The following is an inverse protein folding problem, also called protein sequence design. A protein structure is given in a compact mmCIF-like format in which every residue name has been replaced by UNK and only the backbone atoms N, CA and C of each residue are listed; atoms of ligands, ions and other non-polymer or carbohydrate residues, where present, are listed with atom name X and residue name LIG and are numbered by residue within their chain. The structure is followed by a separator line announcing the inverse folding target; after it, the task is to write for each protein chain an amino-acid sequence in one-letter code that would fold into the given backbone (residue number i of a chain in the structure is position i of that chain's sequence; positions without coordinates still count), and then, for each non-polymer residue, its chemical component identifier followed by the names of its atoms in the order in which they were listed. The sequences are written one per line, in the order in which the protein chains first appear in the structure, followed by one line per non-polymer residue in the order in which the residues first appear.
data_IF_391732885798
#
_entry.id   IF_391732885798
#
_cell.length_a   1.000
_cell.length_b   1.000
_cell.length_c   1.000
_cell.angle_alpha   90.00
_cell.angle_beta   90.00
_cell.angle_gamma   90.00
#
_symmetry.space_group_name_H-M   'P 1'
#
loop_
_entity.id
_entity.type
_entity.pdbx_description
1 polymer ?
#
# COMPACT_ATOMS: atom_id res chain seq x y z
N UNK A 1 12.17 8.27 -1.70
CA UNK A 1 11.38 7.06 -0.57
C UNK A 1 11.03 7.73 0.90
N UNK A 2 9.88 7.46 1.28
CA UNK A 2 9.29 7.85 2.33
C UNK A 2 8.85 6.11 3.21
N UNK A 3 9.37 6.02 3.94
CA UNK A 3 8.77 5.03 4.92
C UNK A 3 7.56 5.18 5.84
N UNK A 4 6.77 4.59 5.97
CA UNK A 4 5.48 5.18 7.11
C UNK A 4 5.10 3.81 7.91
N UNK A 5 5.49 4.20 9.34
CA UNK A 5 5.06 2.83 9.90
C UNK A 5 3.67 3.57 10.64
N UNK A 6 2.41 2.94 9.80
CA UNK A 6 0.95 3.31 10.75
C UNK A 6 0.90 3.07 11.79
N UNK A 7 0.01 3.93 12.37
CA UNK A 7 -0.50 4.11 13.43
C UNK A 7 -1.61 4.94 13.50
N UNK A 8 -2.63 4.95 14.50
CA UNK A 8 -3.89 5.48 14.75
C UNK A 8 -3.78 7.11 14.41
N UNK A 9 -2.51 7.43 14.45
CA UNK A 9 -2.36 9.14 14.73
C UNK A 9 -1.52 9.60 13.14
N UNK A 10 -1.38 8.91 12.17
CA UNK A 10 -0.85 9.31 10.84
C UNK A 10 -2.25 9.91 10.21
N UNK A 11 -1.68 10.78 9.68
CA UNK A 11 -2.51 11.26 8.67
C UNK A 11 -2.31 10.70 7.26
N UNK A 12 -2.72 9.89 6.68
CA UNK A 12 -2.08 8.78 5.76
C UNK A 12 -2.16 10.05 4.51
N UNK A 13 -3.53 10.97 4.57
CA UNK A 13 -3.97 11.84 3.65
C UNK A 13 -2.81 12.39 2.95
N UNK A 14 -2.33 13.08 3.90
CA UNK A 14 -1.15 14.14 4.02
C UNK A 14 0.19 13.28 3.85
N UNK A 15 0.42 12.03 4.12
CA UNK A 15 1.69 11.20 3.51
C UNK A 15 1.68 11.06 2.20
N UNK A 16 0.74 10.74 1.23
CA UNK A 16 0.18 10.67 -0.01
C UNK A 16 0.60 12.02 -0.32
N UNK A 17 -0.28 13.05 -0.30
CA UNK A 17 -0.04 14.19 -1.03
C UNK A 17 1.45 14.91 -0.84
N UNK A 18 2.14 14.64 0.31
CA UNK A 18 4.01 15.48 0.26
C UNK A 18 5.15 14.39 -0.49
N UNK A 19 4.50 12.91 -1.01
CA UNK A 19 5.73 12.32 -1.44
C UNK A 19 4.94 11.53 -2.90
N UNK A 20 6.46 11.23 -3.30
CA UNK A 20 6.12 10.42 -4.59
C UNK A 20 6.40 8.65 -4.36
N UNK A 21 6.95 8.29 -3.72
CA UNK A 21 7.18 7.15 -3.24
C UNK A 21 6.97 6.79 -1.76
N UNK A 22 6.23 5.98 -1.31
CA UNK A 22 5.68 5.89 0.11
C UNK A 22 6.08 4.00 0.26
N UNK A 23 6.27 3.58 1.37
CA UNK A 23 6.18 1.95 1.83
C UNK A 23 5.17 2.41 2.97
N UNK A 24 3.98 1.97 3.07
CA UNK A 24 3.53 1.88 4.57
C UNK A 24 3.90 0.56 5.13
N UNK A 25 3.89 0.66 6.16
CA UNK A 25 3.94 -0.94 7.21
C UNK A 25 3.51 -0.65 8.32
N UNK A 26 2.63 -1.89 8.97
CA UNK A 26 1.76 -1.97 10.19
C UNK A 26 0.57 -1.64 9.80
N UNK A 27 0.13 -2.21 9.00
CA UNK A 27 -1.26 -2.28 8.03
C UNK A 27 -2.67 -2.48 8.41
N UNK A 28 -2.33 -3.94 9.71
CA UNK A 28 -3.42 -5.01 9.97
C UNK A 28 -4.76 -4.16 10.40
N UNK A 29 -4.56 -3.00 11.18
CA UNK A 29 -5.67 -2.17 11.90
C UNK A 29 -5.97 -0.71 11.26
N UNK A 30 -4.79 -0.20 10.26
CA UNK A 30 -5.06 0.54 9.59
C UNK A 30 -5.12 0.21 8.12
N UNK A 31 -5.45 -0.74 7.71
CA UNK A 31 -5.58 -0.78 6.36
C UNK A 31 -7.08 -0.37 5.76
N UNK A 32 -7.88 -0.46 6.21
CA UNK A 32 -8.97 0.07 5.43
C UNK A 32 -8.89 1.99 5.61
N UNK A 33 -8.12 2.11 6.48
CA UNK A 33 -8.00 3.87 6.58
C UNK A 33 -7.14 3.97 4.83
N UNK A 34 -6.27 2.80 5.25
CA UNK A 34 -5.34 3.58 3.81
C UNK A 34 -5.58 3.04 2.63
N UNK A 35 -6.56 2.15 2.53
CA UNK A 35 -6.97 2.25 1.13
C UNK A 35 -8.09 2.87 0.61
N UNK A 36 -8.62 3.71 2.08
CA UNK A 36 -9.50 4.92 1.83
C UNK A 36 -9.25 5.82 1.75
N UNK A 37 -8.02 6.17 1.34
CA UNK A 37 -7.00 7.55 1.83
C UNK A 37 -6.44 7.46 0.44
N UNK A 38 -5.73 6.19 -0.05
CA UNK A 38 -5.99 5.72 -1.86
C UNK A 38 -6.64 6.05 -2.45
N UNK A 39 -8.03 5.48 -2.42
CA UNK A 39 -9.38 6.17 -3.16
C UNK A 39 -9.38 7.25 -3.08
N UNK A 40 -9.50 8.32 -2.34
CA UNK A 40 -9.20 9.48 -2.21
C UNK A 40 -8.83 10.66 -3.03
N UNK A 41 -7.49 9.55 -3.19
CA UNK A 41 -6.43 10.56 -3.74
C UNK A 41 -6.14 10.20 -5.34
N UNK A 42 -7.17 8.93 -5.86
CA UNK A 42 -6.95 8.58 -6.73
C UNK A 42 -5.44 7.45 -6.97
N UNK A 43 -4.85 7.24 -5.89
CA UNK A 43 -4.27 6.22 -6.03
C UNK A 43 -4.26 4.68 -5.98
N UNK A 44 -5.32 4.11 -6.06
CA UNK A 44 -5.47 2.42 -5.98
C UNK A 44 -4.39 2.16 -7.15
N UNK A 45 -4.14 2.02 -8.03
CA UNK A 45 -3.62 1.38 -9.21
C UNK A 45 -2.14 1.95 -9.36
N UNK A 46 -1.54 2.37 -8.10
CA UNK A 46 -0.31 3.09 -8.06
C UNK A 46 0.26 2.29 -7.46
N UNK A 47 -0.81 1.68 -6.26
CA UNK A 47 -0.42 0.50 -5.12
C UNK A 47 -0.01 -0.90 -5.21
N UNK A 48 0.59 -1.21 -4.54
CA UNK A 48 0.84 -2.78 -4.58
C UNK A 48 0.52 -2.96 -3.50
N UNK A 49 0.35 -4.51 -2.88
CA UNK A 49 -0.01 -5.10 -1.06
C UNK A 49 1.45 -6.40 -1.45
N UNK A 50 2.22 -6.51 -0.83
CA UNK A 50 2.99 -7.13 -0.60
C UNK A 50 2.82 -8.47 0.96
N UNK A 51 2.16 -9.46 0.74
CA UNK A 51 1.22 -9.82 1.81
C UNK A 51 2.36 -11.19 2.57
N UNK A 52 2.72 -11.09 3.70
CA UNK A 52 3.32 -11.55 4.22
C UNK A 52 4.93 -11.80 4.04
N UNK A 53 5.48 -10.35 3.88
CA UNK A 53 6.47 -10.01 3.01
C UNK A 53 7.78 -10.70 3.37
N UNK A 54 8.63 -11.53 3.18
CA UNK A 54 9.31 -12.24 3.87
C UNK A 54 9.50 -13.45 4.39
N UNK A 55 8.38 -14.10 4.35
CA UNK A 55 7.94 -15.12 4.76
C UNK A 55 7.47 -16.28 3.78
N UNK A 56 7.98 -17.56 3.60
CA UNK A 56 8.00 -18.73 2.70
C UNK A 56 6.61 -18.09 1.49
N UNK A 57 5.38 -17.91 2.22
CA UNK A 57 4.42 -17.93 1.68
C UNK A 57 4.12 -16.16 0.96
N UNK A 58 4.86 -15.55 0.78
CA UNK A 58 4.77 -14.06 0.18
C UNK A 58 4.16 -14.18 -1.06
N UNK A 59 3.09 -13.10 -1.14
CA UNK A 59 1.74 -13.10 -2.15
C UNK A 59 2.04 -11.70 -2.75
N UNK A 60 1.97 -11.42 -3.49
CA UNK A 60 2.23 -9.79 -4.55
C UNK A 60 1.12 -9.61 -4.95
N UNK A 61 -0.37 -8.79 -4.64
CA UNK A 61 -1.32 -8.25 -4.87
C UNK A 61 -1.60 -7.35 -5.24
N UNK A 62 -2.33 -6.84 -6.56
CA UNK A 62 -2.24 -5.88 -7.29
C UNK A 62 -3.74 -4.95 -7.24
N UNK A 63 -4.36 -6.06 -6.94
CA UNK A 63 -5.60 -5.44 -6.87
C UNK A 63 -6.20 -5.36 -4.85
N UNK A 64 -5.53 -4.22 -4.87
CA UNK A 64 -5.60 -3.85 -3.90
C UNK A 64 -7.27 -2.91 -3.34
N UNK A 65 -7.86 -2.65 -4.16
CA UNK A 65 -9.30 -2.30 -4.46
C UNK A 65 -10.37 -2.93 -3.54
N UNK A 66 -10.26 -4.34 -3.94
CA UNK A 66 -10.43 -5.42 -3.90
C UNK A 66 -10.11 -6.57 -2.62
N UNK A 67 -9.27 -5.58 -2.23
CA UNK A 67 -8.15 -6.76 -0.51
C UNK A 67 -9.45 -6.38 0.47
N UNK A 68 -9.86 -7.02 1.26
CA UNK A 68 -11.03 -6.78 2.42
C UNK A 68 -9.95 -6.78 4.07
N UNK A 69 -8.93 -7.81 3.47
CA UNK A 69 -7.94 -8.37 4.59
C UNK A 69 -6.28 -8.06 4.59
N UNK A 70 -5.61 -7.62 5.45
CA UNK A 70 -4.10 -8.40 5.04
C UNK A 70 -3.51 -8.46 6.34
N UNK A 71 -2.69 -9.82 6.14
CA UNK A 71 -2.03 -10.09 7.16
C UNK A 71 -0.96 -9.26 7.82
N UNK A 72 -0.62 -9.67 9.26
CA UNK A 72 0.22 -8.61 10.09
C UNK A 72 1.07 -8.55 9.23
N UNK A 73 2.38 -9.36 8.97
CA UNK A 73 3.37 -9.34 8.02
C UNK A 73 3.13 -8.22 6.66
N UNK A 74 2.11 -7.27 6.10
CA UNK A 74 1.88 -7.16 4.86
C UNK A 74 2.49 -5.50 4.97
N UNK A 75 3.01 -5.71 3.59
CA UNK A 75 3.46 -4.31 3.55
C UNK A 75 2.82 -3.63 1.99
N UNK A 76 2.35 -2.05 2.03
CA UNK A 76 1.97 -1.61 0.84
C UNK A 76 3.08 -0.36 0.23
N UNK A 77 3.36 -0.52 -1.10
CA UNK A 77 4.23 0.33 -1.80
C UNK A 77 3.32 1.13 -2.63
N UNK A 78 3.21 2.43 -2.66
CA UNK A 78 2.88 3.72 -3.14
C UNK A 78 4.34 4.03 -4.41
N UNK A 79 3.56 3.99 -5.73
CA UNK A 79 4.61 4.72 -6.43
C UNK A 79 4.04 5.34 -7.28
N UNK A 80 3.76 6.61 -7.13
CA UNK A 80 2.82 7.34 -8.12
C UNK A 80 3.64 7.61 -9.49
N UNK A 81 3.13 7.59 -10.38
CA UNK A 81 3.45 7.93 -11.57
C UNK A 81 4.18 6.68 -12.79
N UNK A 82 4.51 5.11 -11.62
CA UNK A 82 5.69 3.85 -12.38
C UNK A 82 4.87 2.75 -11.76
N UNK A 83 3.94 2.59 -11.36
CA UNK A 83 3.88 1.06 -10.50
C UNK A 83 2.87 0.51 -11.60
N UNK A 84 1.66 1.53 -12.45
CA UNK A 84 0.95 0.68 -13.46
C UNK A 84 1.76 -0.16 -14.10
N UNK A 85 3.19 0.46 -14.70
CA UNK A 85 3.88 -0.10 -15.39
C UNK A 85 4.55 -1.56 -15.20
N UNK A 86 4.79 -1.64 -13.68
CA UNK A 86 5.43 -2.48 -13.20
C UNK A 86 4.02 -3.79 -13.20
N UNK A 87 3.38 -3.51 -12.41
CA UNK A 87 2.17 -4.36 -12.48
C UNK A 87 1.72 -5.41 -13.41
N UNK A 88 2.07 -4.75 -14.69
CA UNK A 88 1.96 -5.27 -16.05
C UNK A 88 2.87 -6.69 -16.22
N UNK A 89 4.00 -7.02 -15.35
CA UNK A 89 4.83 -7.59 -15.58
C UNK A 89 4.29 -9.04 -14.68
N UNK A 90 4.19 -8.42 -12.98
CA UNK A 90 3.97 -9.37 -11.96
C UNK A 90 2.37 -9.89 -12.06
N UNK A 91 1.55 -9.68 -12.65
CA UNK A 91 -0.55 -9.71 -12.99
C UNK A 91 -0.43 -10.12 -13.72
#
# INVERSE_FOLDING_TARGET
LKIVSLNKNTDIHKEIENNTNIVFMKLSRNFERLKKALEDTENLENSILISNCGKENEEIITDVANTEKVHYFSTLILKKGGLKKWKRFIS
#
